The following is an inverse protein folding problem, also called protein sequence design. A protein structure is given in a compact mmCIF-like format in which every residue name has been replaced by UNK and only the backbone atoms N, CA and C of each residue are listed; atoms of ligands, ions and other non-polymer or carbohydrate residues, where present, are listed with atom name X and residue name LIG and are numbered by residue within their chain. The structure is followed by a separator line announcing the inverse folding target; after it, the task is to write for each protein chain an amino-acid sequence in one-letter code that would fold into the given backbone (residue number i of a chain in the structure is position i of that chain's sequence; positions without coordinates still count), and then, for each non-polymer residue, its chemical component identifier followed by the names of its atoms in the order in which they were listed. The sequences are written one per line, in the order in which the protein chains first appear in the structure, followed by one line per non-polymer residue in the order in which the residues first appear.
data_IF_527207788313
#
_entry.id   IF_527207788313
#
_cell.length_a   1.000
_cell.length_b   1.000
_cell.length_c   1.000
_cell.angle_alpha   90.00
_cell.angle_beta   90.00
_cell.angle_gamma   90.00
#
_symmetry.space_group_name_H-M   'P 1'
#
loop_
_entity.id
_entity.type
_entity.pdbx_description
1 polymer ?
#
# COMPACT_ATOMS: atom_id res chain seq x y z
N UNK A 1 -7.11 -6.71 -20.18
CA UNK A 1 -5.77 -7.81 -20.06
C UNK A 1 -6.27 -9.08 -19.33
N UNK A 2 -6.98 -9.24 -18.50
CA UNK A 2 -7.67 -10.41 -17.71
C UNK A 2 -8.51 -11.38 -18.79
N UNK A 3 -8.93 -10.97 -19.49
CA UNK A 3 -10.07 -11.42 -20.63
C UNK A 3 -9.20 -12.84 -21.67
N UNK A 4 -8.08 -11.89 -22.04
CA UNK A 4 -7.36 -12.61 -22.98
C UNK A 4 -6.55 -13.92 -21.95
N UNK A 5 -6.07 -13.57 -20.67
CA UNK A 5 -5.43 -14.74 -19.89
C UNK A 5 -6.88 -15.95 -19.89
N UNK A 6 -7.90 -15.49 -19.77
CA UNK A 6 -8.39 -16.25 -19.59
C UNK A 6 -8.93 -17.55 -20.43
N UNK A 7 -9.11 -16.41 -21.89
CA UNK A 7 -9.18 -17.09 -22.87
C UNK A 7 -7.92 -18.48 -23.55
N UNK A 8 -6.41 -17.93 -23.23
CA UNK A 8 -6.01 -18.82 -23.38
C UNK A 8 -5.17 -19.62 -22.69
N UNK A 9 -6.53 -20.13 -21.42
CA UNK A 9 -6.13 -20.72 -20.33
C UNK A 9 -4.61 -20.85 -19.91
N UNK A 10 -4.34 -19.69 -19.60
CA UNK A 10 -2.88 -19.25 -18.68
C UNK A 10 -2.96 -20.15 -16.84
N UNK A 11 -2.48 -21.01 -16.83
CA UNK A 11 -2.57 -21.01 -15.38
C UNK A 11 -1.40 -20.06 -14.44
N UNK A 12 -0.67 -19.51 -14.79
CA UNK A 12 0.00 -18.41 -13.73
C UNK A 12 0.82 -17.25 -14.66
N UNK A 13 0.79 -16.25 -13.92
CA UNK A 13 0.99 -14.71 -14.89
C UNK A 13 2.81 -14.48 -14.01
N UNK A 14 3.45 -14.11 -14.75
CA UNK A 14 5.28 -13.77 -14.59
C UNK A 14 5.03 -12.61 -15.05
N UNK A 15 5.31 -11.60 -14.15
CA UNK A 15 6.11 -9.96 -14.52
C UNK A 15 7.11 -9.91 -14.21
N UNK A 16 8.07 -8.56 -14.68
CA UNK A 16 9.02 -8.69 -14.77
C UNK A 16 9.10 -6.94 -13.39
N UNK A 17 9.93 -7.24 -13.12
CA UNK A 17 10.52 -6.23 -11.67
C UNK A 17 10.89 -4.71 -12.54
N UNK A 18 10.16 -3.70 -11.87
CA UNK A 18 10.65 -2.02 -12.88
C UNK A 18 12.23 -1.83 -12.19
N UNK A 19 12.75 -2.55 -11.41
CA UNK A 19 14.34 -2.62 -11.42
C UNK A 19 15.41 -3.53 -11.76
N UNK A 20 16.30 -3.33 -12.22
CA UNK A 20 17.63 -3.94 -12.46
C UNK A 20 17.80 -4.14 -10.99
N UNK A 21 19.61 -5.44 -11.77
CA UNK A 21 20.31 -5.47 -10.26
C UNK A 21 20.22 -6.65 -9.57
N UNK A 22 19.07 -6.99 -9.79
CA UNK A 22 18.65 -8.44 -9.60
C UNK A 22 17.57 -7.96 -7.95
N UNK A 23 16.58 -6.57 -8.23
CA UNK A 23 15.71 -6.06 -7.42
C UNK A 23 14.54 -6.49 -8.10
N UNK A 24 13.61 -7.30 -6.95
CA UNK A 24 12.16 -7.40 -6.98
C UNK A 24 11.41 -6.16 -6.38
N UNK A 25 10.80 -5.34 -7.07
CA UNK A 25 9.82 -4.36 -6.32
C UNK A 25 8.43 -5.00 -6.15
N UNK A 26 7.98 -5.72 -5.06
CA UNK A 26 6.38 -6.35 -5.02
C UNK A 26 5.61 -5.20 -4.84
N UNK A 27 4.85 -4.76 -5.97
CA UNK A 27 3.74 -4.05 -6.39
C UNK A 27 2.11 -4.49 -5.59
N UNK A 28 2.73 -6.09 -5.15
CA UNK A 28 1.45 -6.11 -4.23
C UNK A 28 0.41 -6.57 -5.39
N UNK A 29 -0.68 -7.67 -5.00
CA UNK A 29 -1.94 -8.13 -5.82
C UNK A 29 -3.15 -7.59 -4.37
N UNK A 30 -3.90 -6.20 -5.36
CA UNK A 30 -4.59 -5.82 -4.47
C UNK A 30 -5.69 -7.05 -4.48
N UNK A 31 -5.59 -7.86 -3.10
CA UNK A 31 -6.89 -9.07 -2.40
C UNK A 31 -8.31 -8.23 -1.98
N UNK A 32 -8.79 -8.35 -2.22
CA UNK A 32 -10.50 -7.97 -1.50
C UNK A 32 -10.70 -9.58 -1.17
N UNK A 33 -11.34 -8.88 0.18
CA UNK A 33 -11.96 -9.88 0.90
C UNK A 33 -13.26 -10.63 0.11
N UNK A 34 -12.96 -11.95 0.00
CA UNK A 34 -14.23 -12.96 -0.73
C UNK A 34 -13.98 -12.72 -2.12
N UNK A 35 -13.10 -12.26 -2.32
CA UNK A 35 -12.49 -13.05 -4.08
C UNK A 35 -11.91 -13.69 -4.27
N UNK A 36 -12.61 -14.50 -5.37
CA UNK A 36 -11.45 -15.77 -5.47
C UNK A 36 -10.93 -14.50 -6.66
N UNK A 37 -9.21 -15.11 -6.36
CA UNK A 37 -7.97 -15.23 -7.25
C UNK A 37 -7.84 -16.04 -8.65
N UNK A 38 -7.74 -15.41 -9.57
CA UNK A 38 -7.96 -16.10 -10.77
C UNK A 38 -6.81 -16.52 -11.53
N UNK A 39 -5.64 -15.80 -10.78
CA UNK A 39 -4.47 -16.47 -11.36
C UNK A 39 -3.24 -16.52 -10.37
N UNK A 40 -2.72 -17.37 -10.06
CA UNK A 40 -1.25 -17.20 -9.45
C UNK A 40 -0.63 -16.29 -10.01
N UNK A 41 -0.12 -14.79 -9.34
CA UNK A 41 1.25 -14.25 -10.38
C UNK A 41 2.39 -14.05 -9.24
N UNK A 42 3.42 -13.70 -10.08
CA UNK A 42 4.88 -13.60 -9.36
C UNK A 42 5.50 -13.18 -10.59
N UNK A 43 6.80 -11.91 -9.49
CA UNK A 43 7.25 -10.93 -10.19
C UNK A 43 9.13 -12.15 -9.83
N UNK A 44 9.42 -11.11 -11.03
CA UNK A 44 10.78 -11.76 -11.57
C UNK A 44 11.38 -10.66 -11.22
N UNK A 45 12.92 -11.08 -11.34
CA UNK A 45 13.75 -9.76 -11.55
C UNK A 45 14.13 -9.49 -12.84
N UNK A 46 14.05 -7.92 -13.29
CA UNK A 46 14.03 -7.60 -14.53
C UNK A 46 15.41 -8.34 -15.29
N UNK A 47 16.52 -9.28 -14.95
CA UNK A 47 17.48 -9.66 -15.59
C UNK A 47 16.99 -10.96 -15.98
N UNK A 48 16.26 -11.64 -15.11
CA UNK A 48 15.71 -13.34 -15.05
C UNK A 48 14.44 -13.40 -16.07
N UNK A 49 13.85 -11.98 -16.15
CA UNK A 49 12.58 -11.68 -16.89
C UNK A 49 13.08 -11.76 -17.77
N UNK A 50 13.85 -10.94 -18.04
CA UNK A 50 14.10 -10.72 -19.98
C UNK A 50 15.03 -11.92 -20.80
N UNK A 51 15.57 -12.72 -19.62
CA UNK A 51 16.37 -14.22 -20.28
C UNK A 51 14.96 -15.02 -20.45
N UNK A 52 14.14 -15.06 -19.72
CA UNK A 52 12.78 -16.23 -20.01
C UNK A 52 11.93 -15.52 -20.91
N UNK A 53 11.84 -14.88 -20.95
CA UNK A 53 11.45 -13.68 -22.50
C UNK A 53 11.96 -14.53 -23.72
N UNK A 54 13.49 -14.36 -23.79
CA UNK A 54 14.28 -14.84 -24.84
C UNK A 54 13.89 -16.14 -24.64
N UNK A 55 14.07 -17.54 -24.01
CA UNK A 55 14.08 -18.01 -23.86
C UNK A 55 12.80 -19.26 -24.42
N UNK A 56 11.52 -18.12 -24.28
CA UNK A 56 10.17 -18.57 -24.24
C UNK A 56 9.94 -18.52 -26.33
N UNK A 57 11.19 -18.06 -26.59
CA UNK A 57 11.22 -17.89 -28.07
C UNK A 57 11.89 -19.07 -28.91
N UNK A 58 12.26 -19.76 -28.08
CA UNK A 58 13.09 -21.16 -28.36
C UNK A 58 12.56 -22.51 -28.89
N UNK A 59 13.05 -23.28 -30.06
CA UNK A 59 12.42 -24.20 -29.73
C UNK A 59 12.55 -25.48 -29.62
N UNK A 60 12.96 -26.45 -28.47
CA UNK A 60 11.12 -26.57 -28.05
C UNK A 60 11.36 -25.29 -26.71
N UNK A 61 10.20 -24.52 -26.62
CA UNK A 61 10.17 -23.73 -25.32
C UNK A 61 10.52 -23.99 -24.19
N UNK A 62 10.98 -23.47 -23.23
CA UNK A 62 11.47 -24.07 -21.76
C UNK A 62 9.81 -24.10 -21.10
N UNK A 63 9.79 -25.24 -20.32
CA UNK A 63 8.89 -25.49 -19.34
C UNK A 63 9.19 -24.98 -17.47
N UNK A 64 8.35 -24.06 -16.95
CA UNK A 64 8.45 -23.51 -15.98
C UNK A 64 7.87 -24.15 -14.80
N UNK A 65 7.95 -24.67 -13.59
CA UNK A 65 7.53 -25.42 -12.75
C UNK A 65 7.50 -24.02 -11.70
N UNK A 66 6.08 -23.64 -11.48
CA UNK A 66 5.60 -22.85 -10.57
C UNK A 66 4.92 -23.27 -8.70
N UNK A 67 5.71 -22.94 -8.17
CA UNK A 67 5.30 -23.80 -6.24
C UNK A 67 5.12 -22.65 -5.78
N UNK A 68 3.80 -22.27 -5.31
CA UNK A 68 3.22 -21.19 -4.35
C UNK A 68 2.18 -21.76 -3.68
N UNK A 69 2.42 -21.18 -2.10
CA UNK A 69 2.00 -21.81 -1.05
C UNK A 69 1.76 -20.52 -0.23
N UNK A 70 0.28 -20.25 -0.11
CA UNK A 70 -0.35 -18.74 0.07
C UNK A 70 -1.81 -19.32 0.79
N UNK A 71 -1.35 -18.44 2.28
CA UNK A 71 -3.06 -18.43 2.61
C UNK A 71 -3.73 -17.19 3.16
N UNK A 72 -4.70 -16.97 3.37
CA UNK A 72 -5.32 -15.85 2.96
C UNK A 72 -5.82 -15.94 4.44
N UNK A 73 -6.00 -15.02 5.19
CA UNK A 73 -6.29 -14.43 6.30
C UNK A 73 -7.56 -13.71 6.69
N UNK A 74 -8.40 -13.46 6.32
CA UNK A 74 -9.83 -12.65 6.41
C UNK A 74 -10.99 -13.04 7.76
N UNK A 75 -10.04 -13.28 9.15
CA UNK A 75 -10.95 -13.18 9.95
C UNK A 75 -11.15 -12.07 10.68
N UNK A 76 -9.80 -11.53 10.52
CA UNK A 76 -9.65 -10.26 10.92
C UNK A 76 -9.26 -9.08 10.13
N UNK A 77 -10.09 -8.17 9.01
CA UNK A 77 -9.70 -7.23 7.70
C UNK A 77 -9.62 -5.96 8.61
N UNK A 78 -10.08 -5.83 9.73
CA UNK A 78 -10.46 -4.67 10.57
C UNK A 78 -8.62 -3.94 10.49
N UNK A 79 -8.62 -2.36 10.03
CA UNK A 79 -7.31 -1.51 10.18
C UNK A 79 -7.99 -0.34 10.48
N UNK A 80 -7.11 0.38 11.07
CA UNK A 80 -7.15 1.29 12.09
C UNK A 80 -6.11 2.75 11.93
N UNK A 81 -6.39 3.59 11.82
CA UNK A 81 -5.70 4.70 11.90
C UNK A 81 -5.12 5.25 13.27
N UNK A 82 -4.48 6.30 13.59
CA UNK A 82 -4.02 6.85 14.99
C UNK A 82 -4.27 7.85 14.70
N UNK A 83 -5.12 9.09 15.19
CA UNK A 83 -5.41 10.21 15.51
C UNK A 83 -5.04 10.43 16.70
N UNK A 84 -4.23 12.28 16.87
CA UNK A 84 -4.19 12.58 17.98
C UNK A 84 -4.49 14.55 17.50
N UNK A 85 -5.29 14.46 18.67
CA UNK A 85 -5.41 16.37 18.43
C UNK A 85 -4.72 17.30 19.24
N UNK A 86 -4.40 18.34 19.26
CA UNK A 86 -4.18 19.58 20.24
C UNK A 86 -5.18 20.34 20.18
N UNK A 87 -6.33 20.57 21.05
CA UNK A 87 -7.55 21.58 20.47
C UNK A 87 -7.47 22.69 20.22
N UNK A 88 -8.01 23.06 19.41
CA UNK A 88 -8.09 24.68 19.01
C UNK A 88 -8.73 25.20 19.92
N UNK A 89 -8.75 26.42 20.26
CA UNK A 89 -9.42 27.31 21.15
C UNK A 89 -10.24 28.43 20.80
N UNK A 90 -10.44 28.79 19.50
CA UNK A 90 -11.40 30.14 19.03
C UNK A 90 -11.99 28.67 17.91
N UNK A 91 -11.31 27.94 16.68
CA UNK A 91 -11.60 27.39 15.52
C UNK A 91 -11.66 26.19 15.81
N UNK A 92 -12.03 25.62 16.72
CA UNK A 92 -12.14 24.12 17.25
C UNK A 92 -12.68 23.18 16.51
N UNK A 93 -13.84 23.82 15.20
CA UNK A 93 -14.07 22.94 14.24
C UNK A 93 -13.44 22.80 12.92
N UNK A 94 -11.83 24.11 13.43
CA UNK A 94 -11.90 23.88 11.64
C UNK A 94 -9.95 23.12 12.21
N UNK A 95 -9.09 22.62 10.97
CA UNK A 95 -8.32 21.14 11.23
C UNK A 95 -6.99 21.99 10.63
N UNK A 96 -6.17 21.99 10.84
CA UNK A 96 -4.75 21.55 10.19
C UNK A 96 -4.26 20.09 10.38
N UNK A 97 -3.82 20.11 9.41
CA UNK A 97 -3.02 18.20 9.62
C UNK A 97 -1.90 18.16 9.36
N UNK A 98 -1.12 17.04 10.23
CA UNK A 98 0.11 16.17 9.50
C UNK A 98 -0.31 14.62 9.71
N UNK A 99 0.35 14.02 8.82
CA UNK A 99 0.00 13.13 8.82
C UNK A 99 1.04 12.11 8.27
N UNK A 100 1.54 10.75 8.66
CA UNK A 100 1.90 9.59 7.41
C UNK A 100 1.61 9.10 7.55
N UNK A 101 2.36 7.64 7.11
CA UNK A 101 1.56 6.33 7.36
C UNK A 101 2.27 5.33 7.87
N UNK A 102 1.59 4.47 8.82
CA UNK A 102 2.25 3.90 9.62
C UNK A 102 2.64 2.10 8.75
N UNK A 103 1.85 1.79 8.20
CA UNK A 103 2.21 0.52 7.15
C UNK A 103 3.73 0.71 6.37
N UNK A 104 4.00 -0.68 5.89
CA UNK A 104 5.19 -0.59 5.13
C UNK A 104 5.27 -1.89 4.33
N UNK A 105 5.51 -2.29 3.26
CA UNK A 105 5.40 -3.38 2.09
C UNK A 105 5.97 -4.13 2.92
N UNK A 106 5.10 -5.59 2.54
CA UNK A 106 6.02 -6.94 3.60
C UNK A 106 6.96 -7.47 3.33
N UNK A 107 7.82 -6.95 2.38
CA UNK A 107 8.77 -7.55 2.51
C UNK A 107 9.80 -6.46 2.57
N UNK A 108 9.59 -5.17 3.26
CA UNK A 108 10.95 -4.30 3.18
C UNK A 108 10.98 -3.75 5.17
N UNK A 109 11.82 -3.33 5.62
CA UNK A 109 11.57 -2.74 7.71
C UNK A 109 11.36 -1.90 7.01
N UNK A 110 10.99 -0.87 6.44
CA UNK A 110 10.17 0.43 6.46
C UNK A 110 10.57 1.27 7.13
N UNK A 111 11.94 1.49 7.20
CA UNK A 111 12.67 2.59 7.67
C UNK A 111 12.50 4.29 7.23
N UNK A 112 12.68 4.03 5.87
CA UNK A 112 12.28 5.09 5.47
C UNK A 112 11.06 5.65 4.69
N UNK A 113 10.66 4.55 4.50
CA UNK A 113 8.89 4.26 4.23
C UNK A 113 8.02 3.34 4.67
N UNK A 114 7.71 3.67 5.60
CA UNK A 114 7.37 5.41 5.76
C UNK A 114 7.68 5.17 7.87
N UNK A 115 8.52 5.37 8.18
CA UNK A 115 8.83 4.92 9.83
C UNK A 115 9.48 6.45 10.21
N UNK A 116 10.28 6.75 9.06
CA UNK A 116 10.70 8.47 9.00
C UNK A 116 9.84 8.84 9.17
N UNK A 117 8.71 9.43 8.28
CA UNK A 117 7.71 10.07 8.09
C UNK A 117 7.34 9.96 9.20
N UNK A 118 6.68 9.14 9.98
CA UNK A 118 5.50 8.38 10.85
C UNK A 118 6.42 9.32 12.37
N UNK A 119 8.00 9.15 12.19
CA UNK A 119 8.92 9.59 13.81
C UNK A 119 8.35 11.52 13.64
N UNK A 120 8.95 11.49 12.07
CA UNK A 120 8.69 13.27 12.42
C UNK A 120 7.08 13.68 12.87
N UNK A 121 6.51 13.01 12.40
CA UNK A 121 4.80 13.42 12.53
C UNK A 121 4.74 13.15 14.36
N UNK A 122 5.06 11.97 14.71
CA UNK A 122 4.85 11.94 16.18
C UNK A 122 5.55 12.84 16.82
N UNK A 123 6.98 13.62 16.48
CA UNK A 123 7.82 14.25 16.96
C UNK A 123 7.73 15.51 17.14
N UNK A 124 7.16 15.86 15.63
CA UNK A 124 6.11 17.32 15.35
C UNK A 124 5.03 17.14 17.04
N UNK A 125 4.25 16.02 17.18
CA UNK A 125 3.06 16.27 17.97
C UNK A 125 3.39 16.15 19.82
N UNK A 126 4.51 15.14 19.62
CA UNK A 126 5.45 16.02 21.33
C UNK A 126 5.75 17.09 21.30
N UNK A 127 6.78 17.70 20.65
CA UNK A 127 7.16 19.19 20.65
C UNK A 127 5.76 20.09 20.95
N UNK A 128 4.85 20.24 20.40
CA UNK A 128 4.09 21.23 20.05
C UNK A 128 2.89 21.31 21.49
N UNK A 129 2.82 19.55 21.85
CA UNK A 129 1.93 19.19 23.24
C UNK A 129 2.86 20.07 24.59
N UNK A 130 4.33 19.53 24.73
CA UNK A 130 5.08 19.75 25.61
C UNK A 130 5.16 21.37 25.79
N UNK A 131 5.13 21.91 24.33
CA UNK A 131 5.19 23.56 24.54
C UNK A 131 3.87 24.31 24.84
N UNK A 132 2.88 23.18 25.14
CA UNK A 132 1.83 23.39 25.53
C UNK A 132 1.01 24.70 24.95
N UNK A 133 1.07 24.75 22.97
CA UNK A 133 0.48 25.20 22.27
C UNK A 133 -0.93 25.91 22.66
N UNK A 134 -1.44 27.14 22.35
CA UNK A 134 -2.43 27.24 22.52
C UNK A 134 -3.00 27.46 20.99
N UNK A 135 -3.67 26.47 19.77
CA UNK A 135 -3.69 27.19 18.28
C UNK A 135 -4.97 27.62 18.31
N UNK A 136 -5.10 28.62 17.28
CA UNK A 136 -7.02 28.61 16.95
C UNK A 136 -7.46 27.48 16.08
N UNK A 137 -6.81 26.82 15.47
CA UNK A 137 -7.39 25.75 15.29
C UNK A 137 -7.24 24.46 15.18
N UNK A 138 -8.01 23.23 15.49
CA UNK A 138 -7.38 22.25 16.03
C UNK A 138 -6.18 21.49 15.49
N UNK A 139 -4.92 21.43 15.97
CA UNK A 139 -3.86 20.88 15.00
C UNK A 139 -4.04 19.13 15.04
N UNK A 140 -4.03 18.63 14.06
CA UNK A 140 -4.19 16.87 14.23
C UNK A 140 -3.10 16.20 13.47
N UNK A 141 -3.14 15.22 14.30
CA UNK A 141 -1.61 14.34 13.45
C UNK A 141 -2.20 13.16 13.72
N UNK A 142 -2.06 12.45 12.06
CA UNK A 142 -2.45 11.16 11.94
C UNK A 142 -1.47 10.04 11.68
N UNK A 143 -1.51 9.06 11.64
CA UNK A 143 -0.72 7.89 11.22
C UNK A 143 -1.54 6.74 10.46
N UNK A 144 -1.45 6.85 9.00
CA UNK A 144 -2.38 6.28 8.49
C UNK A 144 -2.28 4.78 8.33
N UNK A 145 -3.16 3.76 7.89
CA UNK A 145 -3.18 2.51 7.32
C UNK A 145 -3.31 2.27 6.36
N UNK A 146 -2.96 1.08 5.68
CA UNK A 146 -3.11 0.81 4.41
C UNK A 146 -2.83 1.62 3.75
N UNK A 147 -1.62 2.35 3.37
CA UNK A 147 -1.41 3.43 2.81
C UNK A 147 -0.64 2.31 1.43
N UNK A 148 0.54 1.43 1.28
CA UNK A 148 1.07 0.35 0.82
C UNK A 148 -0.02 -0.01 0.19
N UNK A 149 -1.29 -0.29 0.26
CA UNK A 149 -2.43 -1.25 -0.36
C UNK A 149 -3.27 0.12 -1.51
N UNK A 150 -2.56 1.28 -1.45
CA UNK A 150 -3.94 2.32 -2.56
C UNK A 150 -4.22 3.14 -1.05
N UNK A 151 -3.76 3.99 -0.23
CA UNK A 151 -3.78 5.04 0.31
C UNK A 151 -5.05 5.02 1.33
N UNK A 152 -5.59 3.70 1.63
CA UNK A 152 -7.00 3.03 2.12
C UNK A 152 -7.59 4.02 3.22
N UNK A 153 -6.39 3.85 4.08
CA UNK A 153 -6.92 4.69 5.99
C UNK A 153 -6.86 6.37 5.59
N UNK A 154 -5.55 6.82 4.61
CA UNK A 154 -6.51 8.53 4.48
C UNK A 154 -7.99 8.53 3.75
N UNK A 155 -7.97 7.52 2.70
CA UNK A 155 -9.65 7.78 1.71
C UNK A 155 -10.32 7.47 2.72
N UNK A 156 -10.76 6.70 3.33
CA UNK A 156 -11.95 5.99 4.36
C UNK A 156 -11.62 7.45 5.54
N UNK A 157 -10.45 7.97 5.79
CA UNK A 157 -10.64 8.91 6.67
C UNK A 157 -11.28 10.46 5.78
N UNK A 158 -11.21 10.47 5.07
CA UNK A 158 -11.57 11.52 4.06
C UNK A 158 -13.02 11.45 3.55
N UNK A 159 -13.59 10.31 3.19
CA UNK A 159 -14.80 10.07 2.82
C UNK A 159 -15.76 10.15 4.29
N UNK A 160 -15.10 9.84 5.37
CA UNK A 160 -15.98 9.59 6.60
C UNK A 160 -16.40 11.11 7.32
N UNK A 161 -14.87 11.94 7.03
CA UNK A 161 -14.86 13.61 7.76
C UNK A 161 -14.78 14.85 7.33
N UNK A 162 -14.28 14.74 6.23
CA UNK A 162 -14.37 15.87 4.99
C UNK A 162 -15.00 16.05 3.90
N UNK A 163 -15.56 15.02 2.78
CA UNK A 163 -16.04 15.33 1.72
C UNK A 163 -16.07 13.80 1.07
N UNK A 164 -17.60 13.60 0.54
CA UNK A 164 -17.74 12.74 -0.22
C UNK A 164 -17.22 13.14 -1.54
N UNK A 165 -15.95 12.09 -2.24
CA UNK A 165 -16.31 12.01 -3.87
C UNK A 165 -17.15 11.60 -4.65
N UNK A 166 -17.53 12.45 -5.66
CA UNK A 166 -19.20 11.63 -6.54
C UNK A 166 -17.96 10.75 -7.32
N UNK A 167 -18.79 9.61 -7.60
CA UNK A 167 -17.83 8.99 -8.08
C UNK A 167 -17.90 9.49 -9.19
N UNK A 168 -16.14 8.79 -10.29
CA UNK A 168 -16.01 9.41 -11.43
C UNK A 168 -17.24 8.79 -12.45
N UNK A 169 -17.56 9.94 -13.66
CA UNK A 169 -18.52 9.56 -14.29
C UNK A 169 -18.03 8.75 -15.80
#
# INVERSE_FOLDING_TARGET
RGAILDEEAAVAGVRMSLRDGGLQHGTGYSYQVGATPRLAGMELAAEDYRRLARLARTEPPPTLELMSEVQFHDEDVNAYNILADIPGTDRSGEYVMAGAHLDSWVASDGAQDNAAGSAVVMEAARILSQMKVKPKRTIRFALWNGEEQGILGSLAYVGRHLASRAPAS
#
